data_IF_132191884468
#
_entry.id   IF_132191884468
#
_cell.length_a   1.000
_cell.length_b   1.000
_cell.length_c   1.000
_cell.angle_alpha   90.00
_cell.angle_beta   90.00
_cell.angle_gamma   90.00
#
_symmetry.space_group_name_H-M   'P 1'
#
loop_
_entity.id
_entity.type
_entity.pdbx_description
1 polymer ?
#
# COMPACT_ATOMS: atom_id res chain seq x y z
N UNK A 1 27.51 -19.50 5.32
CA UNK A 1 27.12 -18.41 4.94
C UNK A 1 26.01 -18.46 3.61
N UNK A 2 24.86 -17.84 4.55
CA UNK A 2 23.34 -18.41 3.71
C UNK A 2 23.12 -17.30 3.32
N UNK A 3 23.07 -17.33 2.07
CA UNK A 3 22.40 -15.99 1.43
C UNK A 3 21.07 -15.38 1.66
N UNK A 4 21.05 -14.13 2.58
CA UNK A 4 19.79 -13.09 2.38
C UNK A 4 18.96 -13.21 1.57
N UNK A 5 18.16 -13.48 0.83
CA UNK A 5 16.76 -13.47 -0.11
C UNK A 5 16.33 -12.47 0.74
N UNK A 6 16.37 -11.38 -0.25
CA UNK A 6 14.99 -9.96 -0.13
C UNK A 6 13.63 -11.04 -0.22
N UNK A 7 13.27 -11.31 0.62
CA UNK A 7 11.88 -11.75 0.90
C UNK A 7 11.08 -9.96 0.64
N UNK A 8 11.05 -9.96 -0.62
CA UNK A 8 9.71 -8.55 -0.50
C UNK A 8 8.30 -9.12 -0.34
N UNK A 9 8.44 -9.45 1.02
CA UNK A 9 7.63 -10.18 2.20
C UNK A 9 6.60 -9.13 1.96
N UNK A 10 5.72 -9.51 0.64
CA UNK A 10 4.18 -8.86 1.20
C UNK A 10 4.24 -7.17 1.09
N UNK A 11 4.40 -6.37 0.08
CA UNK A 11 3.55 -4.97 -0.13
C UNK A 11 2.34 -5.53 1.14
N UNK A 12 1.93 -5.69 2.13
CA UNK A 12 1.19 -6.04 3.00
C UNK A 12 0.37 -4.45 2.72
N UNK A 13 -0.83 -4.07 1.63
CA UNK A 13 -1.32 -3.15 1.78
C UNK A 13 -1.40 -2.51 3.51
N UNK A 14 -0.83 -1.72 3.40
CA UNK A 14 -0.42 -1.16 4.94
C UNK A 14 -1.78 -0.64 5.20
N UNK A 15 -2.24 -1.68 6.37
CA UNK A 15 -3.53 -0.89 6.90
C UNK A 15 -3.53 0.45 6.82
N UNK A 16 -2.48 1.11 7.32
CA UNK A 16 -1.68 2.62 7.13
C UNK A 16 -1.51 2.57 5.40
N UNK A 17 -2.37 3.88 5.03
CA UNK A 17 -2.52 4.42 4.00
C UNK A 17 -0.89 5.20 3.65
N UNK A 18 -0.26 5.14 2.95
CA UNK A 18 0.98 5.60 2.38
C UNK A 18 1.36 6.70 3.33
N UNK A 19 1.95 6.34 4.77
CA UNK A 19 2.14 7.00 5.83
C UNK A 19 1.69 8.31 6.04
N UNK A 20 0.25 8.79 5.63
CA UNK A 20 -1.08 9.07 6.71
C UNK A 20 -1.15 8.59 7.68
N UNK A 21 -1.73 9.31 8.87
CA UNK A 21 -2.28 8.62 10.02
C UNK A 21 -4.11 7.67 9.56
N UNK A 22 -4.26 7.78 8.36
CA UNK A 22 -5.54 6.98 8.14
C UNK A 22 -5.16 5.65 7.75
N UNK A 23 -6.10 4.60 8.59
CA UNK A 23 -5.90 3.40 8.99
C UNK A 23 -6.98 2.32 8.37
N UNK A 24 -7.51 1.44 7.21
CA UNK A 24 -8.42 0.94 7.15
C UNK A 24 -8.92 -0.27 8.03
N UNK A 25 -9.67 -0.44 8.96
CA UNK A 25 -10.19 -1.67 10.05
C UNK A 25 -11.16 -2.38 10.02
N UNK A 26 -11.64 -3.22 9.72
CA UNK A 26 -12.99 -3.65 9.94
C UNK A 26 -13.95 -3.36 8.64
N UNK A 27 -13.29 -2.26 7.75
CA UNK A 27 -14.37 -1.89 6.61
C UNK A 27 -14.39 -0.73 7.06
N UNK A 28 -13.78 0.39 7.88
CA UNK A 28 -14.10 1.62 8.24
C UNK A 28 -12.92 2.36 8.59
N UNK A 29 -12.51 3.27 8.15
CA UNK A 29 -11.55 4.06 8.08
C UNK A 29 -11.13 4.66 9.54
N UNK A 30 -9.87 4.63 10.36
CA UNK A 30 -9.60 5.47 11.43
C UNK A 30 -8.34 6.22 11.49
N UNK A 31 -8.89 7.21 11.92
CA UNK A 31 -7.39 7.80 12.09
C UNK A 31 -6.54 8.11 13.04
N UNK A 32 -5.37 7.51 13.30
CA UNK A 32 -4.43 7.38 14.59
C UNK A 32 -3.74 8.67 15.06
N UNK A 33 -3.18 8.85 15.72
CA UNK A 33 -2.77 9.86 16.71
C UNK A 33 -2.17 9.11 17.36
N UNK A 34 -1.16 9.57 18.35
CA UNK A 34 -0.20 9.32 19.66
C UNK A 34 -1.36 9.88 21.19
N UNK A 35 -2.08 10.30 20.51
CA UNK A 35 -3.26 10.16 21.75
C UNK A 35 -4.37 9.18 21.88
N UNK A 36 -4.80 8.71 20.39
CA UNK A 36 -5.78 7.90 20.61
C UNK A 36 -5.77 7.38 18.95
N UNK A 37 -7.19 6.78 18.64
CA UNK A 37 -7.52 6.71 17.18
C UNK A 37 -9.29 7.31 17.77
N UNK A 38 -9.81 7.92 15.78
CA UNK A 38 -11.15 8.22 16.18
C UNK A 38 -11.73 7.61 14.65
N UNK A 39 -12.40 7.27 14.98
CA UNK A 39 -13.35 6.76 13.71
C UNK A 39 -13.71 8.01 12.69
N UNK A 40 -13.50 7.97 11.55
CA UNK A 40 -13.36 8.67 10.59
C UNK A 40 -15.09 7.87 10.20
N UNK A 41 -16.33 9.10 10.40
CA UNK A 41 -18.06 8.85 10.37
C UNK A 41 -18.27 9.92 9.01
N UNK A 42 -17.33 11.07 8.61
CA UNK A 42 -18.13 11.71 7.52
C UNK A 42 -17.74 10.96 6.12
N UNK A 43 -19.26 10.58 5.46
CA UNK A 43 -18.79 9.85 4.33
C UNK A 43 -18.36 10.38 2.88
N UNK A 44 -18.34 12.10 2.99
CA UNK A 44 -17.35 12.64 2.16
C UNK A 44 -16.31 12.37 1.91
N UNK A 45 -15.49 12.69 3.50
CA UNK A 45 -14.29 12.31 4.04
C UNK A 45 -13.94 10.65 3.35
N UNK A 46 -14.59 9.92 3.94
CA UNK A 46 -14.24 8.84 4.02
C UNK A 46 -14.13 8.34 2.31
N UNK A 47 -14.98 8.24 1.42
CA UNK A 47 -14.91 8.38 0.07
C UNK A 47 -13.36 9.04 -0.69
N UNK A 48 -13.01 10.13 -0.04
CA UNK A 48 -11.78 10.60 -0.38
C UNK A 48 -10.55 9.91 -0.13
N UNK A 49 -10.77 8.85 1.06
CA UNK A 49 -9.65 7.85 1.24
C UNK A 49 -9.86 6.58 0.46
N UNK A 50 -11.44 6.37 0.18
CA UNK A 50 -10.84 4.90 -0.34
C UNK A 50 -10.83 5.44 -1.68
N UNK A 51 -10.66 6.48 -2.29
CA UNK A 51 -9.89 6.94 -4.23
C UNK A 51 -8.75 7.08 -3.88
N UNK A 52 -8.14 7.48 -3.06
CA UNK A 52 -6.62 7.59 -2.56
C UNK A 52 -6.21 6.20 -2.46
N UNK A 53 -6.72 5.24 -1.76
CA UNK A 53 -6.60 4.01 -1.66
C UNK A 53 -6.39 3.51 -2.82
N UNK A 54 -7.57 3.31 -4.03
CA UNK A 54 -7.49 2.63 -4.95
C UNK A 54 -6.58 3.47 -6.21
N UNK A 55 -6.16 4.89 -5.53
CA UNK A 55 -5.02 5.12 -7.23
C UNK A 55 -3.80 5.03 -6.21
N UNK A 56 -3.27 4.57 -5.09
CA UNK A 56 -2.34 4.38 -4.48
C UNK A 56 -2.09 2.39 -4.71
N UNK A 57 -3.00 1.91 -4.79
CA UNK A 57 -3.13 0.39 -5.83
C UNK A 57 -2.87 0.14 -7.02
N UNK A 58 -3.53 1.13 -7.55
CA UNK A 58 -3.32 1.41 -9.11
C UNK A 58 -1.22 2.07 -9.38
N UNK A 59 -1.13 2.55 -8.66
CA UNK A 59 0.29 2.89 -8.69
C UNK A 59 0.90 2.22 -8.33
N UNK A 60 1.08 1.22 -7.47
CA UNK A 60 1.33 -0.07 -6.92
C UNK A 60 1.40 -0.90 -8.14
N UNK A 61 1.04 -1.18 -8.26
CA UNK A 61 0.49 -2.43 -9.83
C UNK A 61 1.41 -1.70 -10.95
N UNK A 62 1.07 -0.38 -11.49
CA UNK A 62 2.14 -0.12 -12.17
C UNK A 62 3.43 -0.20 -12.21
N UNK A 63 4.28 0.14 -10.76
CA UNK A 63 5.15 -0.36 -10.83
C UNK A 63 5.81 -1.79 -10.62
N UNK A 64 4.99 -2.46 -10.21
CA UNK A 64 4.68 -4.16 -10.32
C UNK A 64 5.45 -4.74 -11.89
N UNK A 65 3.77 -4.08 -12.66
CA UNK A 65 4.23 -4.38 -14.10
C UNK A 65 5.39 -3.81 -14.48
N UNK A 66 6.42 -2.76 -14.21
CA UNK A 66 7.63 -1.97 -14.66
C UNK A 66 9.21 -2.72 -14.33
N UNK A 67 8.87 -3.21 -12.87
CA UNK A 67 9.91 -4.28 -12.24
C UNK A 67 9.64 -5.61 -12.82
N UNK A 68 8.66 -5.99 -13.51
CA UNK A 68 8.21 -7.75 -14.39
C UNK A 68 8.64 -7.48 -15.62
N UNK A 69 8.70 -6.31 -16.34
CA UNK A 69 9.16 -6.35 -17.64
C UNK A 69 10.51 -6.40 -17.39
N UNK A 70 11.10 -5.61 -16.75
CA UNK A 70 12.56 -4.90 -16.99
C UNK A 70 13.34 -6.47 -16.34
N UNK A 71 12.59 -7.28 -15.43
CA UNK A 71 13.19 -8.28 -15.06
C UNK A 71 13.60 -9.59 -16.35
N UNK A 72 12.58 -9.62 -16.27
CA UNK A 72 11.92 -10.42 -17.99
C UNK A 72 13.35 -10.20 -18.82
N UNK A 73 13.36 -8.54 -19.28
CA UNK A 73 14.90 -8.63 -20.56
C UNK A 73 15.89 -8.64 -19.73
N UNK A 74 16.75 -8.68 -18.82
CA UNK A 74 17.60 -9.09 -18.50
C UNK A 74 17.64 -9.89 -17.88
N UNK A 75 16.61 -10.63 -18.20
CA UNK A 75 17.07 -12.72 -18.21
C UNK A 75 16.94 -13.02 -19.44
N UNK A 76 16.80 -11.89 -20.28
CA UNK A 76 16.81 -12.68 -21.96
C UNK A 76 18.00 -12.20 -22.68
N UNK A 77 18.93 -11.42 -22.05
CA UNK A 77 20.38 -10.67 -22.28
C UNK A 77 21.45 -11.94 -21.56
N UNK A 78 21.14 -12.58 -20.91
CA UNK A 78 22.35 -13.63 -20.36
C UNK A 78 21.92 -14.60 -21.42
#
# INVERSE_FOLDING_TARGET
MSPRTPALSSFRTTERLAGTPAVRRGGHWWLVASTGSLLASDPAFTGELDRLAADLAAADQAVAAVVASRTAQHGARR
#
